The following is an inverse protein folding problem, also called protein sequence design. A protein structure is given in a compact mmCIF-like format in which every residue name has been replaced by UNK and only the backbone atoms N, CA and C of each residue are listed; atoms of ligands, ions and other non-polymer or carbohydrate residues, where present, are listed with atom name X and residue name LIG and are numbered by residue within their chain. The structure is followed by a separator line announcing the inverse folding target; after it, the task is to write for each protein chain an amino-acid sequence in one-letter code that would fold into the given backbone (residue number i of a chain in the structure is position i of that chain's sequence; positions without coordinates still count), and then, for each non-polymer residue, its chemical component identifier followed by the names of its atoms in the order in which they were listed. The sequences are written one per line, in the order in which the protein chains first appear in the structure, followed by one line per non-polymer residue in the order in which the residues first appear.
data_IF_680556558512
#
_entry.id   IF_680556558512
#
_cell.length_a   1.000
_cell.length_b   1.000
_cell.length_c   1.000
_cell.angle_alpha   90.00
_cell.angle_beta   90.00
_cell.angle_gamma   90.00
#
_symmetry.space_group_name_H-M   'P 1'
#
loop_
_entity.id
_entity.type
_entity.pdbx_description
1 polymer ?
#
# COMPACT_ATOMS: atom_id res chain seq x y z
N UNK A 1 32.95 11.84 -39.76
CA UNK A 1 31.89 11.60 -38.99
C UNK A 1 31.44 13.21 -38.29
N UNK A 2 30.17 13.44 -38.37
CA UNK A 2 30.16 14.99 -37.73
C UNK A 2 29.44 14.86 -36.77
N UNK A 3 29.87 15.04 -35.78
CA UNK A 3 29.36 14.85 -34.18
C UNK A 3 28.23 16.24 -34.28
N UNK A 4 27.13 15.77 -34.38
CA UNK A 4 25.72 16.85 -33.92
C UNK A 4 26.09 17.41 -32.79
N UNK A 5 26.53 18.97 -32.15
CA UNK A 5 26.46 19.19 -30.94
C UNK A 5 24.84 19.94 -30.54
N UNK A 6 24.39 19.04 -29.76
CA UNK A 6 22.93 19.20 -29.00
C UNK A 6 22.80 20.31 -28.93
N UNK A 7 21.41 21.13 -28.86
CA UNK A 7 21.81 22.36 -27.98
C UNK A 7 21.23 22.41 -26.61
N UNK A 8 21.75 23.51 -26.06
CA UNK A 8 21.41 23.34 -24.66
C UNK A 8 19.90 23.18 -24.44
N UNK A 9 19.15 23.54 -25.00
CA UNK A 9 17.61 23.36 -24.79
C UNK A 9 17.34 21.82 -25.36
N UNK A 10 18.14 21.09 -26.02
CA UNK A 10 17.42 19.92 -26.43
C UNK A 10 18.57 19.08 -24.95
N UNK A 11 19.50 19.36 -24.51
CA UNK A 11 20.15 18.94 -22.88
C UNK A 11 19.11 19.18 -22.17
N UNK A 12 18.57 20.16 -21.96
CA UNK A 12 17.28 20.87 -21.07
C UNK A 12 16.29 19.79 -21.02
N UNK A 13 15.74 19.77 -22.03
CA UNK A 13 14.04 18.72 -22.35
C UNK A 13 14.48 17.35 -22.38
N UNK A 14 15.48 16.68 -22.40
CA UNK A 14 16.36 15.37 -22.35
C UNK A 14 16.58 15.03 -20.24
N UNK A 15 17.27 16.09 -19.98
CA UNK A 15 16.84 15.70 -18.64
C UNK A 15 15.60 15.86 -17.68
N UNK A 16 14.93 17.01 -18.35
CA UNK A 16 13.56 17.32 -17.50
C UNK A 16 12.66 16.07 -17.74
N UNK A 17 12.78 15.87 -18.77
CA UNK A 17 12.27 13.68 -19.21
C UNK A 17 12.98 13.03 -18.18
N UNK A 18 13.90 12.55 -18.62
CA UNK A 18 14.41 11.51 -17.40
C UNK A 18 14.23 11.76 -15.76
N UNK A 19 13.97 13.02 -15.39
CA UNK A 19 13.41 13.67 -13.73
C UNK A 19 12.50 12.81 -13.84
N UNK A 20 11.32 13.29 -14.70
CA UNK A 20 10.18 12.42 -14.64
C UNK A 20 9.94 10.59 -14.42
N UNK A 21 11.24 10.42 -15.42
CA UNK A 21 10.43 8.86 -14.96
C UNK A 21 11.24 7.96 -14.02
N UNK A 22 12.27 9.01 -13.15
CA UNK A 22 12.80 8.68 -12.13
C UNK A 22 11.75 8.91 -11.00
N UNK A 23 10.84 9.63 -11.12
CA UNK A 23 9.65 9.89 -10.42
C UNK A 23 8.69 9.38 -10.18
N UNK A 24 8.11 8.92 -11.64
CA UNK A 24 7.81 7.68 -12.36
C UNK A 24 7.48 6.27 -11.50
N UNK A 25 8.97 6.28 -11.65
CA UNK A 25 9.35 4.93 -10.72
C UNK A 25 8.92 4.75 -9.20
N UNK A 26 9.13 5.57 -8.32
CA UNK A 26 8.52 5.45 -7.12
C UNK A 26 7.18 5.23 -6.82
N UNK A 27 6.29 5.81 -7.92
CA UNK A 27 4.54 5.31 -7.95
C UNK A 27 4.29 6.71 -6.88
N UNK A 28 4.36 7.97 -7.08
CA UNK A 28 4.22 9.04 -5.68
C UNK A 28 2.67 8.92 -5.76
N UNK A 29 1.76 8.35 -6.19
CA UNK A 29 0.02 8.37 -5.75
C UNK A 29 -0.03 7.52 -4.41
N UNK A 30 0.99 6.15 -4.56
CA UNK A 30 1.08 4.85 -3.82
C UNK A 30 1.57 4.93 -2.40
N UNK A 31 2.70 5.88 -2.91
CA UNK A 31 3.83 5.94 -1.83
C UNK A 31 3.17 7.46 -1.16
N UNK A 32 2.38 8.21 -1.77
CA UNK A 32 1.90 9.27 -0.99
C UNK A 32 0.40 8.61 0.47
N UNK A 33 -0.10 7.38 -0.07
CA UNK A 33 -1.40 6.99 1.00
C UNK A 33 -0.10 6.18 2.07
N UNK A 34 0.86 5.08 1.38
CA UNK A 34 1.77 4.31 2.10
C UNK A 34 2.16 5.71 3.91
N UNK A 35 2.72 6.90 2.91
CA UNK A 35 3.14 7.85 4.33
C UNK A 35 2.14 8.19 4.93
N UNK A 36 0.68 8.61 4.67
CA UNK A 36 -0.48 9.12 5.27
C UNK A 36 -0.34 8.07 6.11
N UNK A 37 -0.50 6.69 6.12
CA UNK A 37 -0.32 5.43 7.27
C UNK A 37 0.65 5.66 7.78
N UNK A 38 1.53 6.10 8.05
CA UNK A 38 2.82 6.02 8.62
C UNK A 38 2.63 6.95 9.83
N UNK A 39 1.90 8.32 8.84
CA UNK A 39 1.69 9.51 9.66
C UNK A 39 0.29 9.12 10.74
N UNK A 40 -0.51 8.56 10.48
CA UNK A 40 -1.84 8.18 11.14
C UNK A 40 -1.25 7.46 12.07
N UNK A 41 -0.31 6.58 11.96
CA UNK A 41 0.23 5.29 12.97
C UNK A 41 1.28 5.77 14.01
N UNK A 42 1.59 7.31 13.65
CA UNK A 42 2.59 8.35 14.57
C UNK A 42 1.77 8.93 15.67
N UNK A 43 0.46 9.77 14.93
CA UNK A 43 -0.23 10.42 15.73
C UNK A 43 -1.08 9.48 16.67
N UNK A 44 -1.57 7.89 16.50
CA UNK A 44 -2.33 7.19 17.26
C UNK A 44 -1.12 7.21 18.37
N UNK A 45 -0.02 6.63 18.18
CA UNK A 45 1.21 6.09 19.15
C UNK A 45 1.38 7.63 20.07
N UNK A 46 0.88 8.91 19.64
CA UNK A 46 1.03 10.16 20.90
C UNK A 46 -0.34 10.52 21.48
N UNK A 47 -1.25 9.36 21.52
CA UNK A 47 -2.06 9.38 22.41
C UNK A 47 -1.67 8.27 23.16
N UNK A 48 -0.64 7.61 23.49
CA UNK A 48 -0.19 6.72 24.44
C UNK A 48 1.12 6.91 24.99
N UNK A 49 1.96 7.41 24.02
CA UNK A 49 3.07 8.04 24.89
C UNK A 49 3.50 9.25 24.04
N UNK A 50 4.50 10.22 25.21
CA UNK A 50 4.91 11.46 24.88
C UNK A 50 5.68 11.18 23.37
N UNK A 51 5.20 11.54 21.88
CA UNK A 51 6.06 11.35 21.09
C UNK A 51 6.86 13.04 20.51
N UNK A 52 7.85 12.79 20.04
CA UNK A 52 8.94 13.73 19.26
C UNK A 52 8.31 13.73 17.61
N UNK A 53 7.47 15.05 17.19
CA UNK A 53 7.13 15.07 16.06
C UNK A 53 8.48 14.87 14.99
N UNK A 54 10.21 15.01 15.08
CA UNK A 54 10.59 14.60 14.28
C UNK A 54 11.19 13.02 14.42
N UNK A 55 11.02 11.96 15.03
CA UNK A 55 10.60 10.64 14.87
C UNK A 55 10.07 10.54 13.78
N UNK A 56 8.52 11.28 13.82
CA UNK A 56 6.86 10.42 12.78
C UNK A 56 7.84 10.93 11.43
N UNK A 57 8.40 12.34 11.34
CA UNK A 57 9.05 13.25 10.07
C UNK A 57 10.33 12.14 9.83
N UNK A 58 11.33 11.43 10.22
CA UNK A 58 12.12 10.94 9.92
C UNK A 58 11.51 9.03 9.49
N UNK A 59 10.39 9.00 10.34
CA UNK A 59 9.64 7.69 9.65
C UNK A 59 9.16 7.81 8.44
N UNK A 60 8.61 8.47 8.33
CA UNK A 60 8.17 9.25 7.00
C UNK A 60 9.22 8.99 5.86
N UNK A 61 9.97 9.82 6.05
CA UNK A 61 11.26 9.93 4.98
C UNK A 61 11.92 8.47 4.79
N UNK A 62 12.21 7.80 5.88
CA UNK A 62 13.08 6.74 5.50
C UNK A 62 11.88 5.89 4.96
N UNK A 63 10.73 5.36 5.23
CA UNK A 63 9.55 5.08 4.57
C UNK A 63 9.66 5.34 3.03
N UNK A 64 9.17 6.38 3.08
CA UNK A 64 9.14 7.23 1.54
C UNK A 64 10.43 6.24 0.56
N UNK A 65 12.04 6.68 1.17
CA UNK A 65 12.90 5.59 0.73
C UNK A 65 12.94 4.64 0.03
N UNK A 66 12.12 3.41 0.97
CA UNK A 66 11.98 2.06 1.09
C UNK A 66 10.85 2.08 0.07
N UNK A 67 9.86 2.48 0.58
CA UNK A 67 9.05 2.53 -0.45
C UNK A 67 9.20 2.54 -2.10
N UNK A 68 10.07 3.93 -2.42
CA UNK A 68 10.15 4.55 -3.49
C UNK A 68 11.40 3.04 -4.53
N UNK A 69 12.54 2.76 -3.45
CA UNK A 69 13.52 1.40 -3.95
C UNK A 69 11.99 -0.01 -3.97
N UNK A 70 11.53 0.23 -3.19
CA UNK A 70 10.17 -1.55 -3.32
C UNK A 70 10.06 -1.50 -4.67
N UNK A 71 9.04 0.18 -4.92
CA UNK A 71 8.56 0.84 -6.32
C UNK A 71 9.27 0.48 -7.49
N UNK A 72 10.92 0.69 -7.40
CA UNK A 72 11.65 0.55 -8.72
C UNK A 72 12.11 -0.69 -8.99
N UNK A 73 12.72 -1.49 -7.20
CA UNK A 73 12.89 -2.85 -8.01
C UNK A 73 12.08 -4.13 -8.65
N UNK A 74 10.34 -3.68 -7.91
CA UNK A 74 9.33 -4.17 -8.35
C UNK A 74 9.28 -4.12 -10.00
N UNK A 75 9.39 -2.99 -10.26
CA UNK A 75 9.46 -2.64 -11.89
C UNK A 75 10.20 -3.67 -12.99
N UNK A 76 11.54 -3.84 -11.65
CA UNK A 76 12.79 -4.59 -13.02
C UNK A 76 12.02 -6.23 -12.77
N UNK A 77 11.76 -6.44 -11.75
CA UNK A 77 11.38 -8.10 -11.59
C UNK A 77 10.15 -7.90 -13.26
N UNK A 78 9.13 -7.52 -12.45
CA UNK A 78 7.83 -7.32 -13.53
C UNK A 78 7.97 -7.05 -14.88
N UNK A 79 9.69 -5.87 -15.40
CA UNK A 79 9.47 -5.42 -16.84
C UNK A 79 8.83 -5.99 -18.09
N UNK A 80 9.04 -7.95 -18.17
CA UNK A 80 8.35 -8.26 -19.32
C UNK A 80 7.44 -8.52 -19.47
N UNK A 81 6.35 -8.65 -18.04
CA UNK A 81 5.47 -8.93 -17.61
C UNK A 81 4.19 -7.34 -17.81
N UNK A 82 4.95 -6.48 -17.73
CA UNK A 82 4.53 -4.96 -17.71
C UNK A 82 4.79 -4.19 -19.23
N UNK A 83 5.27 -5.10 -19.97
CA UNK A 83 5.30 -4.99 -20.98
C UNK A 83 4.44 -5.48 -22.30
N UNK A 84 3.60 -6.64 -21.45
CA UNK A 84 2.68 -7.18 -22.22
C UNK A 84 1.04 -6.76 -21.89
N UNK A 85 0.75 -5.75 -20.71
CA UNK A 85 -0.37 -5.11 -20.19
C UNK A 85 -0.12 -3.49 -20.91
N UNK A 86 -1.19 -3.60 -21.73
CA UNK A 86 -1.65 -2.11 -22.20
C UNK A 86 -1.77 -0.81 -20.74
N UNK A 87 -2.01 -0.90 -19.76
CA UNK A 87 -1.70 -0.27 -18.55
C UNK A 87 -0.21 0.30 -18.46
N UNK A 88 0.48 -0.80 -18.59
CA UNK A 88 2.19 -0.74 -18.18
C UNK A 88 2.75 -0.94 -18.75
N UNK A 89 2.46 -1.22 -19.99
CA UNK A 89 3.48 -0.61 -21.07
C UNK A 89 4.42 0.34 -21.36
N UNK A 90 3.75 1.57 -20.76
CA UNK A 90 4.25 2.95 -20.94
C UNK A 90 4.99 3.40 -20.15
N UNK A 91 5.05 2.21 -19.14
CA UNK A 91 6.39 2.86 -17.64
C UNK A 91 7.66 2.73 -17.97
N UNK A 92 8.56 3.77 -17.56
CA UNK A 92 9.87 3.89 -17.99
C UNK A 92 10.83 2.83 -18.31
N UNK A 93 10.78 1.83 -17.84
CA UNK A 93 11.65 0.36 -17.99
C UNK A 93 10.72 -0.39 -19.14
N UNK A 94 9.96 -0.70 -19.00
CA UNK A 94 9.68 -1.79 -20.23
C UNK A 94 9.51 -0.61 -21.49
N UNK A 95 9.29 0.54 -21.94
CA UNK A 95 9.10 1.55 -23.01
C UNK A 95 10.58 1.79 -22.90
N UNK A 96 11.53 1.23 -22.60
CA UNK A 96 13.24 1.73 -23.04
C UNK A 96 13.69 3.07 -22.71
N UNK A 97 12.49 3.89 -21.72
CA UNK A 97 13.08 4.85 -21.33
C UNK A 97 14.36 5.19 -20.65
N UNK A 98 14.17 3.91 -19.21
CA UNK A 98 15.34 4.02 -18.59
C UNK A 98 15.73 2.09 -18.45
N UNK A 99 17.23 2.32 -17.95
CA UNK A 99 18.08 1.05 -18.53
C UNK A 99 17.37 -0.14 -17.09
N UNK A 100 18.04 -0.82 -17.44
CA UNK A 100 17.68 -1.91 -16.25
C UNK A 100 19.16 -2.01 -15.11
N UNK A 101 19.89 -2.03 -15.74
CA UNK A 101 21.22 -1.29 -14.41
C UNK A 101 20.81 -0.14 -13.72
N UNK A 102 20.46 0.67 -14.51
CA UNK A 102 20.19 2.14 -14.07
C UNK A 102 19.28 2.31 -12.89
N UNK A 103 17.83 1.46 -13.38
CA UNK A 103 17.11 1.16 -12.37
C UNK A 103 17.48 0.82 -11.16
N UNK A 104 18.04 -0.49 -11.33
CA UNK A 104 18.77 -1.81 -10.34
C UNK A 104 19.52 -0.75 -9.30
N UNK A 105 20.30 0.23 -9.97
CA UNK A 105 21.30 0.99 -8.95
C UNK A 105 20.58 1.54 -8.13
N UNK A 106 19.68 2.70 -8.94
CA UNK A 106 18.55 3.52 -8.09
C UNK A 106 17.69 2.96 -7.47
N UNK A 107 17.35 2.00 -7.40
CA UNK A 107 17.31 0.74 -6.36
C UNK A 107 17.51 0.49 -4.78
N UNK A 108 18.61 0.22 -5.37
CA UNK A 108 19.68 0.04 -4.34
C UNK A 108 20.23 0.82 -3.17
N UNK A 109 20.86 1.64 -4.26
CA UNK A 109 21.37 3.21 -3.05
C UNK A 109 20.25 4.04 -2.32
N UNK A 110 18.67 3.82 -3.29
CA UNK A 110 17.56 4.19 -2.44
C UNK A 110 17.50 3.07 -1.57
N UNK A 111 17.40 2.05 -1.20
CA UNK A 111 16.96 1.43 0.02
C UNK A 111 17.74 1.22 1.00
N UNK A 112 19.20 1.20 1.27
CA UNK A 112 20.62 1.08 1.66
C UNK A 112 20.52 3.30 2.46
N UNK A 113 20.57 3.83 1.23
CA UNK A 113 20.03 5.08 2.37
C UNK A 113 18.68 5.40 3.37
N UNK A 114 17.57 5.17 2.96
CA UNK A 114 16.18 4.51 3.65
C UNK A 114 16.86 3.68 4.86
N UNK A 115 16.87 2.42 4.88
CA UNK A 115 17.57 1.55 5.89
C UNK A 115 18.83 2.21 6.77
N UNK A 116 19.96 2.41 6.41
CA UNK A 116 20.80 3.14 7.46
C UNK A 116 20.08 4.27 7.58
N UNK A 117 19.52 5.46 7.33
CA UNK A 117 18.70 6.42 8.16
C UNK A 117 17.91 5.94 9.17
N UNK A 118 16.58 5.07 8.48
CA UNK A 118 16.01 4.56 9.75
C UNK A 118 16.83 3.66 10.87
N UNK A 119 17.89 3.45 10.38
CA UNK A 119 18.70 2.62 11.85
C UNK A 119 19.60 3.82 12.50
N UNK A 120 19.80 4.51 11.93
CA UNK A 120 20.61 5.95 12.97
C UNK A 120 19.51 7.16 13.36
N UNK A 121 18.69 7.53 12.55
CA UNK A 121 17.35 8.44 12.97
C UNK A 121 16.35 7.60 13.91
N UNK A 122 15.80 6.63 13.67
CA UNK A 122 15.21 5.78 14.73
C UNK A 122 15.69 5.16 15.80
N UNK A 123 15.93 3.48 15.21
CA UNK A 123 16.02 2.29 15.52
C UNK A 123 16.55 1.47 14.85
N UNK A 124 17.22 0.47 15.13
CA UNK A 124 17.14 -0.80 14.19
C UNK A 124 16.25 -1.82 14.09
N UNK A 125 15.55 -1.86 14.89
CA UNK A 125 13.88 -2.41 15.03
C UNK A 125 13.21 -1.85 13.71
N UNK A 126 12.94 -0.47 13.80
CA UNK A 126 12.54 0.39 12.61
C UNK A 126 12.90 0.19 11.25
N UNK A 127 14.24 0.23 10.85
CA UNK A 127 14.76 -0.47 9.75
C UNK A 127 14.38 -1.74 9.65
N UNK A 128 14.44 -2.33 10.51
CA UNK A 128 13.86 -4.06 10.39
C UNK A 128 13.21 -4.48 9.96
N UNK A 129 11.92 -4.10 10.26
CA UNK A 129 10.60 -3.75 9.94
C UNK A 129 10.73 -3.35 8.04
N UNK A 130 11.60 -1.94 7.93
CA UNK A 130 11.30 -1.80 6.70
C UNK A 130 12.16 -2.36 5.55
N UNK A 131 12.75 -3.13 6.00
CA UNK A 131 13.51 -4.51 5.74
C UNK A 131 12.80 -5.32 4.74
N UNK A 132 11.87 -5.67 6.13
CA UNK A 132 11.25 -7.07 6.24
C UNK A 132 10.01 -6.58 4.70
N UNK A 133 9.48 -5.42 5.37
CA UNK A 133 8.91 -5.07 4.42
C UNK A 133 8.87 -5.27 2.62
N UNK A 134 10.31 -4.60 2.92
CA UNK A 134 11.02 -4.23 0.88
C UNK A 134 11.23 -6.29 0.52
N UNK A 135 11.76 -7.25 1.66
CA UNK A 135 11.61 -8.57 1.10
C UNK A 135 10.52 -8.58 1.01
N UNK A 136 9.38 -8.69 1.30
CA UNK A 136 7.78 -9.45 1.38
C UNK A 136 7.53 -8.57 0.22
N UNK A 137 7.39 -7.77 -0.49
CA UNK A 137 7.31 -7.23 -1.46
C UNK A 137 7.99 -6.97 -2.55
N UNK A 138 9.04 -6.95 -2.86
CA UNK A 138 9.83 -6.78 -3.97
C UNK A 138 10.67 -8.62 -4.20
N UNK A 139 10.80 -9.52 -3.19
CA UNK A 139 11.34 -10.88 -3.35
C UNK A 139 10.21 -11.60 -2.95
N UNK A 140 8.78 -11.70 -2.49
CA UNK A 140 8.09 -12.46 -2.31
C UNK A 140 6.90 -12.03 -2.97
N UNK A 141 5.89 -11.58 -2.58
CA UNK A 141 5.10 -10.81 -3.33
C UNK A 141 5.34 -10.65 -4.97
N UNK A 142 6.25 -10.06 -5.81
CA UNK A 142 6.38 -10.00 -6.52
C UNK A 142 6.28 -11.01 -7.43
N UNK A 143 7.85 -12.10 -6.95
CA UNK A 143 7.18 -13.20 -7.92
C UNK A 143 6.30 -14.29 -7.75
N UNK A 144 5.51 -14.23 -6.60
CA UNK A 144 4.15 -15.12 -6.48
C UNK A 144 3.41 -14.17 -7.42
N UNK A 145 2.74 -13.46 -7.53
CA UNK A 145 2.14 -12.99 -8.72
C UNK A 145 2.03 -13.41 -10.09
N UNK A 146 3.06 -14.35 -10.00
CA UNK A 146 3.02 -15.26 -11.82
C UNK A 146 3.05 -16.86 -10.95
N UNK A 147 2.96 -16.76 -9.46
CA UNK A 147 3.15 -18.59 -9.68
C UNK A 147 1.76 -18.91 -8.78
N UNK A 148 1.27 -18.26 -7.90
CA UNK A 148 -0.08 -18.87 -7.02
C UNK A 148 -1.09 -17.08 -7.10
N UNK A 149 -2.31 -17.62 -6.82
CA UNK A 149 -3.18 -16.63 -6.42
C UNK A 149 -3.21 -16.03 -5.14
N UNK A 150 -2.02 -16.97 -3.82
CA UNK A 150 -2.26 -16.77 -2.56
C UNK A 150 -1.28 -15.11 -2.77
N UNK A 151 -0.99 -15.02 -3.47
CA UNK A 151 0.04 -13.09 -3.57
C UNK A 151 -0.65 -12.38 -3.10
N UNK A 152 -1.89 -12.06 -2.89
CA UNK A 152 -2.51 -11.10 -2.56
C UNK A 152 -2.70 -10.91 -1.06
N UNK A 153 -2.33 -12.33 -0.31
CA UNK A 153 -2.22 -12.40 1.08
C UNK A 153 -0.82 -11.64 1.41
N UNK A 154 0.09 -11.93 0.93
CA UNK A 154 1.31 -11.39 1.19
C UNK A 154 1.43 -9.97 0.83
N UNK A 155 0.70 -9.80 -0.16
CA UNK A 155 0.73 -8.17 -0.51
C UNK A 155 0.17 -7.63 0.54
N UNK A 156 -0.86 -8.34 1.15
CA UNK A 156 -1.62 -7.22 1.97
C UNK A 156 -0.64 -7.12 3.30
N UNK A 157 0.20 -8.20 3.42
CA UNK A 157 1.16 -8.07 4.45
C UNK A 157 1.95 -7.11 4.30
N UNK A 158 2.62 -7.11 3.32
CA UNK A 158 3.59 -5.82 3.13
C UNK A 158 2.90 -4.44 3.06
N UNK A 159 1.39 -4.56 2.69
CA UNK A 159 0.86 -3.22 2.41
C UNK A 159 0.57 -2.72 3.67
N UNK A 160 0.48 -3.29 4.84
CA UNK A 160 -0.19 -2.99 6.17
C UNK A 160 1.21 -2.82 6.91
N UNK A 161 2.14 -3.15 6.58
CA UNK A 161 3.54 -2.94 7.56
C UNK A 161 4.14 -1.56 7.44
N UNK A 162 4.01 -0.84 6.70
CA UNK A 162 3.97 1.12 6.94
C UNK A 162 3.55 1.51 8.30
N UNK A 163 2.24 0.73 8.95
CA UNK A 163 1.98 1.32 9.92
C UNK A 163 3.14 1.26 11.35
N UNK A 164 3.63 0.07 11.11
CA UNK A 164 4.22 -0.58 12.39
C UNK A 164 5.81 0.51 12.45
N UNK A 165 6.28 0.72 11.17
CA UNK A 165 6.93 1.79 11.03
C UNK A 165 6.65 3.12 11.87
N UNK A 166 5.28 3.50 11.58
CA UNK A 166 5.07 4.21 12.29
C UNK A 166 5.01 4.58 13.87
N UNK A 167 4.29 3.65 13.82
CA UNK A 167 4.07 3.17 15.35
C UNK A 167 4.93 2.80 16.34
N UNK A 168 6.00 2.27 15.45
CA UNK A 168 7.72 1.99 16.61
C UNK A 168 8.53 3.14 16.20
N UNK A 169 8.24 4.05 15.66
CA UNK A 169 9.35 4.69 15.50
C UNK A 169 9.32 6.08 16.73
N UNK A 170 7.80 6.14 17.32
CA UNK A 170 7.79 7.10 18.90
C UNK A 170 7.98 6.01 19.71
N UNK A 171 8.61 4.86 19.85
CA UNK A 171 8.64 3.65 21.03
C UNK A 171 8.10 3.07 21.91
N UNK A 172 6.44 3.73 21.01
CA UNK A 172 5.18 3.12 22.06
C UNK A 172 5.35 1.23 21.70
N UNK A 173 4.52 0.78 22.68
CA UNK A 173 4.58 -0.56 22.92
C UNK A 173 3.57 -1.07 21.99
N UNK A 174 2.89 -2.57 22.07
CA UNK A 174 1.43 -3.05 21.27
C UNK A 174 0.87 -2.04 22.15
N UNK A 175 -0.28 -2.16 21.58
CA UNK A 175 -1.31 -1.43 21.96
C UNK A 175 -3.08 -1.70 21.16
N UNK A 176 -4.16 -1.53 21.58
CA UNK A 176 -5.11 -1.89 20.74
C UNK A 176 -5.39 -0.88 19.56
N UNK A 177 -4.77 -0.04 19.63
CA UNK A 177 -4.84 1.07 18.39
C UNK A 177 -3.99 0.34 17.20
N UNK A 178 -2.96 0.15 17.38
CA UNK A 178 -1.92 -0.46 16.19
C UNK A 178 -2.59 -1.26 15.66
N UNK A 179 -2.98 -2.51 16.51
CA UNK A 179 -3.69 -4.10 16.30
C UNK A 179 -4.78 -3.83 15.51
N UNK A 180 -5.58 -2.58 15.80
CA UNK A 180 -6.73 -2.71 14.69
C UNK A 180 -6.31 -1.69 13.56
N UNK A 181 -5.20 -0.59 13.47
CA UNK A 181 -4.91 0.02 12.05
C UNK A 181 -4.33 -0.82 11.33
N UNK A 182 -3.28 -1.86 11.61
CA UNK A 182 -2.85 -2.94 10.86
C UNK A 182 -3.66 -3.88 10.51
N UNK A 183 -4.74 -4.40 11.07
CA UNK A 183 -6.18 -5.44 10.66
C UNK A 183 -6.96 -4.14 9.79
N UNK A 184 -6.60 -3.16 9.88
CA UNK A 184 -7.72 -2.39 9.23
C UNK A 184 -7.10 -2.20 7.68
N UNK A 185 -6.05 -1.72 7.58
CA UNK A 185 -4.97 -2.31 6.19
C UNK A 185 -5.20 -3.20 5.64
N UNK A 186 -4.95 -4.65 6.81
CA UNK A 186 -4.58 -5.59 6.34
C UNK A 186 -5.54 -6.31 5.38
N UNK A 187 -7.16 -6.06 6.15
CA UNK A 187 -8.73 -6.31 5.61
C UNK A 187 -8.88 -6.02 4.67
N UNK A 188 -8.71 -4.56 4.91
CA UNK A 188 -9.42 -3.63 3.70
C UNK A 188 -9.31 -3.96 1.90
N UNK A 189 -7.92 -4.13 1.77
CA UNK A 189 -7.35 -4.21 0.76
C UNK A 189 -7.48 -5.72 0.22
N UNK A 190 -8.21 -6.92 0.47
CA UNK A 190 -8.98 -8.06 0.05
C UNK A 190 -9.89 -7.44 -1.07
N UNK A 191 -11.09 -6.73 -0.36
CA UNK A 191 -11.99 -6.24 -1.59
C UNK A 191 -12.02 -5.43 -2.02
N UNK A 192 -11.03 -4.64 -1.87
CA UNK A 192 -10.03 -3.26 -3.07
C UNK A 192 -9.59 -4.15 -3.79
N UNK A 193 -8.48 -5.15 -3.87
CA UNK A 193 -7.83 -5.35 -4.77
C UNK A 193 -8.77 -6.87 -5.65
N UNK A 194 -9.42 -7.03 -5.22
CA UNK A 194 -10.41 -8.55 -5.91
C UNK A 194 -11.56 -7.87 -6.93
N UNK A 195 -11.83 -6.32 -6.59
CA UNK A 195 -12.56 -5.71 -7.37
C UNK A 195 -11.73 -4.88 -8.83
N UNK A 196 -10.01 -4.61 -8.02
CA UNK A 196 -8.97 -4.36 -8.84
C UNK A 196 -8.79 -5.39 -10.14
N UNK A 197 -8.63 -6.59 -9.39
CA UNK A 197 -8.24 -7.29 -10.36
C UNK A 197 -9.31 -8.35 -11.23
N UNK A 198 -10.49 -7.86 -10.42
CA UNK A 198 -12.18 -8.52 -11.40
C UNK A 198 -11.97 -7.59 -12.64
N UNK A 199 -11.53 -6.15 -12.64
CA UNK A 199 -12.01 -5.58 -13.73
C UNK A 199 -10.50 -5.47 -14.84
N UNK A 200 -9.57 -5.44 -14.11
CA UNK A 200 -7.99 -5.98 -15.08
C UNK A 200 -8.17 -7.93 -15.38
N UNK A 201 -8.70 -8.46 -15.37
CA UNK A 201 -8.57 -9.97 -15.54
C UNK A 201 -7.71 -10.47 -16.72
N UNK A 202 -8.51 -9.46 -17.69
CA UNK A 202 -8.01 -9.84 -18.98
C UNK A 202 -6.34 -9.14 -19.51
N UNK A 203 -6.42 -8.66 -18.49
CA UNK A 203 -4.56 -7.65 -18.56
C UNK A 203 -3.34 -8.40 -17.91
N UNK A 204 -4.17 -8.86 -17.07
CA UNK A 204 -2.97 -9.82 -16.00
C UNK A 204 -2.99 -11.37 -16.57
N UNK A 205 -4.44 -11.83 -17.27
CA UNK A 205 -4.25 -13.21 -18.06
C UNK A 205 -3.06 -12.47 -19.09
N UNK A 206 -3.23 -11.76 -19.65
CA UNK A 206 -2.05 -11.63 -20.97
C UNK A 206 -0.61 -11.48 -20.45
N UNK A 207 -0.64 -10.67 -19.08
CA UNK A 207 0.71 -10.38 -18.83
C UNK A 207 1.16 -11.82 -17.85
N UNK A 208 0.39 -13.24 -18.00
CA UNK A 208 0.87 -14.06 -17.03
C UNK A 208 0.54 -14.01 -15.69
N UNK A 209 -0.20 -13.41 -15.00
CA UNK A 209 -0.18 -13.37 -13.69
C UNK A 209 -1.11 -14.29 -13.24
N UNK A 210 -0.96 -14.92 -12.22
CA UNK A 210 -1.75 -15.78 -11.28
C UNK A 210 -3.05 -15.07 -10.30
N UNK A 211 -3.43 -13.95 -10.86
CA UNK A 211 -4.45 -13.15 -9.97
C UNK A 211 -5.78 -14.57 -9.54
N UNK A 212 -6.27 -14.16 -8.43
CA UNK A 212 -7.51 -15.14 -7.95
C UNK A 212 -8.65 -14.66 -9.35
N UNK A 213 -9.05 -13.76 -9.87
CA UNK A 213 -9.96 -13.76 -10.60
C UNK A 213 -9.46 -14.62 -12.12
N UNK A 214 -8.25 -14.57 -12.30
CA UNK A 214 -7.69 -15.00 -13.71
C UNK A 214 -8.07 -16.30 -13.65
N UNK A 215 -8.02 -16.71 -12.45
CA UNK A 215 -7.91 -18.70 -12.26
C UNK A 215 -9.44 -18.63 -11.66
N UNK A 216 -10.16 -17.75 -11.12
CA UNK A 216 -11.62 -18.10 -10.47
C UNK A 216 -12.34 -17.47 -11.98
N UNK A 217 -12.38 -17.77 -13.11
CA UNK A 217 -13.20 -17.58 -14.23
C UNK A 217 -14.62 -17.21 -14.02
N UNK A 218 -15.14 -17.18 -13.08
CA UNK A 218 -17.10 -17.30 -12.38
C UNK A 218 -16.69 -16.28 -11.17
N UNK A 219 -15.68 -15.81 -10.69
CA UNK A 219 -15.70 -14.58 -9.73
C UNK A 219 -16.28 -15.11 -8.45
N UNK A 220 -16.83 -16.45 -8.10
CA UNK A 220 -17.19 -16.35 -7.17
C UNK A 220 -16.10 -15.85 -5.94
N UNK A 221 -14.92 -17.22 -6.05
CA UNK A 221 -14.24 -17.19 -5.00
C UNK A 221 -13.35 -16.22 -4.38
N UNK A 222 -13.36 -15.29 -5.42
CA UNK A 222 -12.95 -13.56 -5.87
C UNK A 222 -13.96 -12.80 -4.45
N UNK A 223 -15.18 -12.85 -4.95
CA UNK A 223 -16.37 -12.28 -3.96
C UNK A 223 -16.37 -12.72 -2.37
N UNK A 224 -16.46 -14.04 -2.55
CA UNK A 224 -16.44 -15.01 -1.00
C UNK A 224 -15.22 -14.41 -0.56
N UNK A 225 -13.88 -14.23 -0.96
CA UNK A 225 -13.13 -13.60 -0.43
C UNK A 225 -12.76 -12.09 -0.05
N UNK A 226 -13.69 -11.42 -0.88
CA UNK A 226 -14.17 -9.87 -0.44
C UNK A 226 -14.89 -9.90 0.48
N UNK A 227 -16.29 -10.78 0.72
CA UNK A 227 -17.12 -10.85 1.47
C UNK A 227 -16.36 -10.97 2.82
N UNK A 228 -15.55 -12.21 2.75
CA UNK A 228 -15.15 -12.40 4.64
C UNK A 228 -14.08 -11.95 5.13
N UNK A 229 -13.15 -10.50 4.22
CA UNK A 229 -12.61 -10.20 4.40
C UNK A 229 -12.99 -8.90 4.91
N UNK A 230 -14.01 -8.43 4.66
CA UNK A 230 -14.76 -7.19 5.03
C UNK A 230 -15.54 -7.30 6.22
N UNK A 231 -16.25 -8.56 6.30
CA UNK A 231 -17.00 -9.15 7.82
C UNK A 231 -16.00 -9.12 8.98
N UNK A 232 -14.43 -9.90 8.40
CA UNK A 232 -13.43 -9.75 9.81
C UNK A 232 -12.92 -8.04 10.00
N UNK A 233 -13.23 -7.51 8.72
CA UNK A 233 -12.93 -5.96 9.38
C UNK A 233 -13.89 -5.47 10.18
N UNK A 234 -14.97 -5.60 10.71
CA UNK A 234 -15.62 -5.13 11.00
C UNK A 234 -14.92 -5.24 12.69
N UNK A 235 -15.06 -6.49 13.58
CA UNK A 235 -14.40 -7.02 15.03
C UNK A 235 -13.22 -6.72 14.88
N UNK A 236 -12.33 -6.25 14.07
CA UNK A 236 -10.91 -5.93 14.23
C UNK A 236 -10.89 -4.71 13.67
N UNK A 237 -11.60 -4.26 13.74
CA UNK A 237 -11.58 -2.43 13.69
C UNK A 237 -12.44 -2.05 14.99
N UNK A 238 -13.08 -2.70 15.60
CA UNK A 238 -13.86 -3.00 17.27
C UNK A 238 -12.75 -2.69 18.09
N UNK A 239 -11.71 -3.39 17.60
CA UNK A 239 -10.97 -3.69 19.27
C UNK A 239 -10.22 -2.60 19.86
N UNK A 240 -9.72 -0.78 19.14
CA UNK A 240 -9.83 0.22 20.09
C UNK A 240 -10.94 0.59 20.49
N UNK A 241 -11.67 -0.07 20.48
CA UNK A 241 -13.12 -0.02 21.74
C UNK A 241 -12.29 0.30 23.09
N UNK A 242 -11.95 -0.78 23.48
CA UNK A 242 -11.29 -1.24 24.68
C UNK A 242 -10.64 -0.03 25.47
N UNK A 243 -10.24 0.69 24.46
CA UNK A 243 -8.85 1.92 24.80
C UNK A 243 -9.70 3.17 25.14
N UNK A 244 -11.11 3.16 24.91
CA UNK A 244 -11.80 4.19 24.77
C UNK A 244 -13.00 4.21 25.92
N UNK A 245 -12.99 5.22 26.54
CA UNK A 245 -14.21 5.53 27.51
C UNK A 245 -15.49 6.44 27.38
N UNK A 246 -16.43 5.99 28.17
CA UNK A 246 -17.54 7.03 28.06
C UNK A 246 -18.44 7.17 26.79
N UNK A 247 -18.53 8.10 26.81
CA UNK A 247 -19.69 8.35 25.01
C UNK A 247 -18.31 8.03 23.89
N UNK A 248 -16.97 8.50 24.15
CA UNK A 248 -16.09 8.38 22.71
C UNK A 248 -16.29 6.83 22.38
N UNK A 249 -16.07 5.86 23.31
CA UNK A 249 -16.16 4.51 23.52
C UNK A 249 -17.59 4.10 22.58
N UNK A 250 -18.72 4.30 22.81
CA UNK A 250 -19.88 4.02 22.48
C UNK A 250 -19.64 4.95 20.51
N UNK A 251 -20.09 5.83 20.76
CA UNK A 251 -19.75 6.21 19.06
C UNK A 251 -19.12 6.00 18.54
N UNK A 252 -17.70 6.17 18.55
CA UNK A 252 -16.72 5.14 17.96
C UNK A 252 -17.17 4.14 17.53
N UNK A 253 -17.70 3.02 18.18
CA UNK A 253 -18.12 1.61 18.43
C UNK A 253 -19.15 1.54 17.11
N UNK A 254 -19.96 2.20 17.42
CA UNK A 254 -21.44 2.59 16.09
C UNK A 254 -20.75 3.24 15.06
N UNK A 255 -20.24 4.22 14.83
CA UNK A 255 -19.75 4.52 13.90
C UNK A 255 -18.77 3.22 12.80
N UNK A 256 -18.02 3.00 13.15
CA UNK A 256 -17.05 2.08 13.26
C UNK A 256 -17.88 0.58 12.46
N UNK A 257 -18.93 0.47 13.60
CA UNK A 257 -19.74 -0.85 12.72
C UNK A 257 -20.57 -0.18 11.50
N UNK A 258 -21.17 0.63 11.67
CA UNK A 258 -21.68 1.64 10.48
C UNK A 258 -20.94 1.15 8.95
N UNK A 259 -19.79 2.23 9.20
CA UNK A 259 -18.80 2.08 8.07
C UNK A 259 -18.47 0.36 7.48
N UNK A 260 -18.09 -0.22 8.80
CA UNK A 260 -17.99 -1.93 8.27
C UNK A 260 -18.84 -2.18 7.65
N UNK A 261 -20.49 -2.53 8.02
CA UNK A 261 -21.03 -2.93 7.40
C UNK A 261 -21.71 -2.33 6.11
N UNK A 262 -21.43 -1.15 5.90
CA UNK A 262 -21.41 -0.48 4.35
C UNK A 262 -20.27 -1.25 3.45
N UNK A 263 -19.41 -1.26 3.92
CA UNK A 263 -18.10 -1.93 3.34
C UNK A 263 -18.73 -3.48 2.98
N UNK A 264 -19.44 -4.47 4.18
CA UNK A 264 -19.62 -5.71 3.66
C UNK A 264 -20.95 -5.87 2.93
N UNK A 265 -21.25 -4.75 2.32
CA UNK A 265 -22.69 -4.43 1.78
C UNK A 265 -22.00 -4.40 0.53
N UNK A 266 -21.53 -3.79 0.19
CA UNK A 266 -20.69 -3.41 -0.75
C UNK A 266 -19.92 -4.65 -1.54
N UNK A 267 -19.27 -5.46 -0.71
CA UNK A 267 -18.77 -7.05 -1.22
C UNK A 267 -19.97 -7.76 -1.18
N UNK A 268 -20.62 -7.77 -0.21
CA UNK A 268 -21.94 -8.76 -0.85
C UNK A 268 -23.01 -8.12 -2.17
N UNK A 269 -22.78 -7.53 -2.45
CA UNK A 269 -23.39 -6.77 -3.42
C UNK A 269 -22.61 -7.29 -5.11
N UNK A 270 -21.49 -7.39 -4.95
CA UNK A 270 -20.26 -7.69 -5.99
C UNK A 270 -20.32 -9.59 -5.86
N UNK A 271 -20.74 -10.13 -4.40
CA UNK A 271 -20.92 -11.75 -4.42
C UNK A 271 -22.36 -11.98 -5.33
N UNK A 272 -23.68 -11.00 -5.23
CA UNK A 272 -24.91 -10.78 -5.58
C UNK A 272 -24.63 -11.20 -7.41
N UNK A 273 -23.80 -10.39 -8.11
CA UNK A 273 -23.79 -9.27 -9.17
C UNK A 273 -22.34 -9.52 -9.73
N UNK A 274 -21.44 -10.12 -9.91
CA UNK A 274 -20.05 -10.05 -10.64
C UNK A 274 -19.95 -9.19 -12.00
N UNK A 275 -20.60 -8.10 -12.13
CA UNK A 275 -20.70 -7.27 -13.26
C UNK A 275 -19.22 -6.62 -13.19
N UNK A 276 -18.96 -5.55 -14.33
CA UNK A 276 -17.83 -5.02 -14.11
C UNK A 276 -18.22 -3.32 -12.98
N UNK A 277 -19.45 -3.73 -13.51
CA UNK A 277 -20.45 -2.06 -13.03
C UNK A 277 -20.31 -2.14 -11.09
N UNK A 278 -20.88 -3.33 -10.79
CA UNK A 278 -20.73 -3.30 -9.37
C UNK A 278 -18.97 -3.37 -8.56
N UNK A 279 -18.11 -4.44 -9.73
CA UNK A 279 -16.91 -4.55 -8.80
C UNK A 279 -16.16 -2.94 -8.68
N UNK A 280 -16.46 -1.95 -9.88
CA UNK A 280 -16.54 -0.71 -9.73
C UNK A 280 -17.29 -0.34 -8.64
N UNK A 281 -18.66 -0.65 -7.98
CA UNK A 281 -18.71 0.58 -7.02
C UNK A 281 -18.35 -0.04 -6.08
N UNK A 282 -17.84 -1.32 -5.81
CA UNK A 282 -17.29 -2.13 -4.38
C UNK A 282 -15.84 -0.98 -4.76
N UNK A 283 -14.93 -0.90 -5.82
CA UNK A 283 -14.08 -0.12 -5.77
C UNK A 283 -13.83 1.26 -5.21
N UNK A 284 -15.20 1.98 -5.73
CA UNK A 284 -15.22 3.47 -5.18
C UNK A 284 -15.79 3.29 -3.50
N UNK A 285 -16.27 2.29 -2.98
CA UNK A 285 -17.08 2.31 -1.60
C UNK A 285 -15.67 2.11 -0.59
N UNK A 286 -14.39 1.01 -1.41
CA UNK A 286 -13.11 0.77 -0.54
C UNK A 286 -12.70 2.07 -0.78
N UNK A 287 -12.76 2.96 -1.83
CA UNK A 287 -11.67 4.14 -1.63
C UNK A 287 -12.40 5.32 -0.59
N UNK A 288 -13.10 5.47 -0.32
CA UNK A 288 -14.25 6.27 0.62
C UNK A 288 -13.79 5.63 2.54
N UNK A 289 -13.73 4.16 2.16
CA UNK A 289 -13.96 3.20 3.36
C UNK A 289 -12.50 3.55 4.24
N UNK A 290 -11.69 3.64 3.60
CA UNK A 290 -10.37 3.80 4.60
C UNK A 290 -9.89 4.97 4.85
N UNK A 291 -9.73 6.25 4.56
CA UNK A 291 -9.87 7.58 4.70
C UNK A 291 -10.71 7.64 6.01
N UNK A 292 -12.01 7.29 5.80
CA UNK A 292 -13.42 7.60 6.74
C UNK A 292 -13.01 6.97 7.60
N UNK A 293 -12.59 5.76 7.90
CA UNK A 293 -12.22 4.76 8.81
C UNK A 293 -10.98 5.47 9.63
N UNK A 294 -9.57 6.20 9.09
CA UNK A 294 -8.70 6.54 9.69
C UNK A 294 -8.49 7.49 10.29
N UNK A 295 -9.58 8.46 9.84
CA UNK A 295 -10.23 9.81 10.47
C UNK A 295 -10.78 9.72 11.88
N UNK A 296 -11.88 9.05 11.81
CA UNK A 296 -12.60 7.95 12.67
C UNK A 296 -11.79 7.83 13.92
N UNK A 297 -10.35 6.52 13.78
CA UNK A 297 -9.71 6.33 14.94
C UNK A 297 -8.92 7.32 15.07
N UNK A 298 -8.51 8.45 14.24
CA UNK A 298 -7.51 9.31 14.71
C UNK A 298 -8.39 10.37 15.62
N UNK A 299 -9.43 10.91 15.27
CA UNK A 299 -10.65 11.66 16.09
C UNK A 299 -10.50 11.17 17.04
N UNK A 300 -11.10 10.16 17.49
CA UNK A 300 -11.74 9.37 18.67
C UNK A 300 -10.54 8.96 19.56
N UNK A 301 -9.06 8.52 18.86
CA UNK A 301 -7.90 8.79 19.80
C UNK A 301 -7.57 9.99 20.40
N UNK A 302 -7.48 11.38 19.44
CA UNK A 302 -7.78 12.59 19.60
C UNK A 302 -8.68 12.99 21.57
N UNK A 303 -9.95 12.84 21.20
CA UNK A 303 -10.81 13.29 21.98
C UNK A 303 -10.24 13.15 23.10
N UNK A 304 -9.86 11.02 23.46
CA UNK A 304 -9.44 11.04 24.64
C UNK A 304 -8.12 11.10 25.09
N UNK A 305 -7.57 11.54 24.48
CA UNK A 305 -5.94 12.02 24.74
C UNK A 305 -5.92 13.36 25.55
#
# INVERSE_FOLDING_TARGET
MTATSMSVQEVSDQSVARWRDYVALTKPRISFMVLLTVVAAGFLASTVVSVSALRVFNAVIGTLLVAASGSALNQCVERLLDARMSRTSNRPLPSGRLGLTEVVVFGTITLCVGLVYLWLAISPMVAGIGFATWVMYVWIYTPLKTRTWTNTIVGAVAGAMPVLIGWFATGATIHPWIIGLFSLLFLWQFPHFMAIAWLYREEYEAGGMQMLPVVDRRGFWTAIKAVLSAGLLIPATLLPVVALEGWTQIIYGLVVAALGVFYLYGACLFLRDRSDGVARKLLRISLLHLPLMMLVMVLSAWVCS
#
